data_IF_740610856576
#
_entry.id   IF_740610856576
#
_cell.length_a   1.000
_cell.length_b   1.000
_cell.length_c   1.000
_cell.angle_alpha   90.00
_cell.angle_beta   90.00
_cell.angle_gamma   90.00
#
_symmetry.space_group_name_H-M   'P 1'
#
loop_
_entity.id
_entity.type
_entity.pdbx_description
1 polymer ?
#
# COMPACT_ATOMS: atom_id res chain seq x y z
N UNK A 1 12.43 8.80 -21.02
CA UNK A 1 11.32 9.26 -19.59
C UNK A 1 12.13 8.19 -18.55
N UNK A 2 12.99 8.62 -17.54
CA UNK A 2 13.36 8.35 -16.35
C UNK A 2 12.41 7.75 -15.43
N UNK A 3 12.05 6.77 -15.37
CA UNK A 3 11.45 6.28 -13.96
C UNK A 3 11.76 6.68 -12.28
N UNK A 4 10.85 7.85 -12.11
CA UNK A 4 11.55 7.96 -11.18
C UNK A 4 11.32 6.99 -9.51
N UNK A 5 12.33 6.07 -9.43
CA UNK A 5 12.46 5.51 -8.07
C UNK A 5 11.02 6.17 -6.97
N UNK A 6 10.54 5.20 -7.12
CA UNK A 6 9.28 5.15 -5.46
C UNK A 6 9.69 4.77 -4.17
N UNK A 7 11.06 4.61 -4.20
CA UNK A 7 12.07 4.90 -3.08
C UNK A 7 12.18 6.03 -2.21
N UNK A 8 12.16 7.26 -2.98
CA UNK A 8 12.66 8.34 -1.94
C UNK A 8 12.08 8.57 -1.03
N UNK A 9 13.12 8.93 -0.10
CA UNK A 9 12.65 9.13 1.40
C UNK A 9 12.24 10.33 1.85
N UNK A 10 10.70 10.27 2.82
CA UNK A 10 9.83 11.48 2.82
C UNK A 10 8.44 11.12 1.87
N UNK A 11 8.97 10.91 0.70
CA UNK A 11 7.52 10.73 -0.32
C UNK A 11 6.39 9.44 -0.34
N UNK A 12 6.69 9.12 1.14
CA UNK A 12 5.54 7.99 1.11
C UNK A 12 3.90 8.15 1.26
N UNK A 13 3.75 9.48 1.52
CA UNK A 13 2.60 10.17 1.32
C UNK A 13 1.75 10.23 0.03
N UNK A 14 2.86 10.96 -0.68
CA UNK A 14 2.34 11.18 -2.26
C UNK A 14 2.21 9.84 -2.77
N UNK A 15 3.00 8.44 -2.60
CA UNK A 15 2.78 7.28 -3.00
C UNK A 15 1.59 6.95 -2.71
N UNK A 16 0.92 7.33 -1.52
CA UNK A 16 -0.33 6.76 -0.90
C UNK A 16 -1.33 7.33 -1.89
N UNK A 17 -0.94 8.78 -2.10
CA UNK A 17 -2.00 9.62 -2.40
C UNK A 17 -2.21 9.61 -3.92
N UNK A 18 -1.59 8.87 -4.97
CA UNK A 18 -0.81 8.20 -6.40
C UNK A 18 -1.94 6.79 -6.17
N UNK A 19 -1.93 6.19 -4.91
CA UNK A 19 -2.41 4.59 -4.68
C UNK A 19 -3.92 4.98 -5.17
N UNK A 20 -4.44 5.90 -3.84
CA UNK A 20 -5.66 6.40 -3.98
C UNK A 20 -6.35 7.01 -5.11
N UNK A 21 -5.61 7.92 -5.81
CA UNK A 21 -6.17 8.23 -6.66
C UNK A 21 -6.66 7.35 -7.74
N UNK A 22 -5.58 6.25 -8.21
CA UNK A 22 -5.65 5.33 -8.91
C UNK A 22 -6.51 3.87 -8.82
N UNK A 23 -7.60 4.26 -7.30
CA UNK A 23 -8.51 3.60 -7.06
C UNK A 23 -7.80 1.67 -6.44
N UNK A 24 -5.94 1.83 -6.03
CA UNK A 24 -5.90 0.74 -5.78
C UNK A 24 -6.30 0.69 -4.01
N UNK A 25 -5.74 -0.45 -3.66
CA UNK A 25 -5.87 -1.26 -2.53
C UNK A 25 -5.46 0.11 -1.34
N UNK A 26 -3.76 -0.03 -1.74
CA UNK A 26 -3.17 0.60 -0.74
C UNK A 26 -1.80 0.80 -1.02
N UNK A 27 -0.78 0.87 -0.21
CA UNK A 27 0.44 0.09 -0.28
C UNK A 27 1.18 -0.22 0.56
N UNK A 28 2.79 -1.17 0.36
CA UNK A 28 3.18 -2.12 1.30
C UNK A 28 4.39 -1.73 1.48
N UNK A 29 4.87 -1.37 2.62
CA UNK A 29 5.75 -0.85 2.78
C UNK A 29 6.73 -1.60 4.16
N UNK A 30 8.30 -1.40 4.54
CA UNK A 30 9.15 -2.13 5.13
C UNK A 30 9.91 -0.69 5.74
N UNK A 31 10.57 -0.98 7.13
CA UNK A 31 11.62 -0.25 8.00
C UNK A 31 12.42 -0.23 6.47
N UNK A 32 13.09 1.04 6.01
CA UNK A 32 14.33 1.39 5.00
C UNK A 32 15.28 0.29 5.62
N UNK A 33 15.77 0.43 7.21
CA UNK A 33 17.21 -0.22 7.29
C UNK A 33 16.78 -1.83 7.10
N UNK A 34 15.85 -2.44 7.91
CA UNK A 34 15.19 -3.44 7.63
C UNK A 34 15.74 -4.12 6.15
N UNK A 35 16.28 -5.38 6.42
CA UNK A 35 17.19 -6.40 5.23
C UNK A 35 15.32 -6.72 4.20
N UNK A 36 15.91 -7.63 3.02
CA UNK A 36 14.39 -8.58 2.78
C UNK A 36 14.73 -9.48 3.11
N UNK A 37 14.29 -10.33 3.97
CA UNK A 37 14.02 -11.76 4.60
C UNK A 37 13.11 -12.24 4.47
N UNK A 38 12.46 -13.26 5.31
CA UNK A 38 11.06 -14.09 5.70
C UNK A 38 10.84 -12.86 6.89
N UNK A 39 11.23 -12.83 7.72
CA UNK A 39 11.40 -12.27 9.16
C UNK A 39 10.88 -10.88 8.72
N UNK A 40 11.06 -9.87 7.98
CA UNK A 40 10.97 -8.85 7.49
C UNK A 40 9.67 -8.02 8.10
N UNK A 41 9.15 -7.22 8.48
CA UNK A 41 8.35 -6.51 8.87
C UNK A 41 7.45 -6.02 8.17
N UNK A 42 6.19 -6.36 7.88
CA UNK A 42 5.32 -5.69 6.23
C UNK A 42 4.60 -4.87 7.06
N UNK A 43 4.38 -3.45 6.57
CA UNK A 43 2.97 -2.75 7.00
C UNK A 43 2.05 -2.84 5.58
N UNK A 44 1.05 -2.42 5.63
CA UNK A 44 0.10 -2.79 4.74
C UNK A 44 -0.88 -1.66 5.29
N UNK A 45 -0.44 -0.49 4.42
CA UNK A 45 -1.73 0.67 4.67
C UNK A 45 -2.41 0.63 3.27
N UNK A 46 -4.00 0.68 4.33
CA UNK A 46 -4.81 0.97 2.75
C UNK A 46 -5.23 2.14 2.66
N UNK A 47 -5.49 2.24 1.37
CA UNK A 47 -6.49 3.28 0.51
C UNK A 47 -7.44 3.98 1.75
N UNK A 48 -7.77 4.90 1.91
CA UNK A 48 -9.25 5.52 2.54
C UNK A 48 -10.68 4.86 2.00
N UNK A 49 -10.22 5.86 0.63
CA UNK A 49 -11.08 5.96 -0.73
C UNK A 49 -11.09 4.31 -1.64
N UNK A 50 -10.55 3.48 -1.05
CA UNK A 50 -10.66 1.79 -1.84
C UNK A 50 -11.87 1.20 -2.31
N UNK A 51 -12.37 1.76 -3.03
CA UNK A 51 -14.19 1.23 -3.48
C UNK A 51 -14.21 -0.29 -3.86
N UNK A 52 -13.20 -1.18 -3.81
CA UNK A 52 -13.59 -2.53 -4.43
C UNK A 52 -13.35 -3.32 -2.84
N UNK A 53 -13.24 -2.72 -1.85
CA UNK A 53 -12.78 -2.99 -0.37
C UNK A 53 -14.22 -3.61 -0.19
N UNK A 54 -15.71 -2.74 -0.26
CA UNK A 54 -16.85 -3.25 0.09
C UNK A 54 -17.04 -4.88 -0.06
N UNK A 55 -17.13 -4.98 -1.09
CA UNK A 55 -17.60 -6.16 -2.09
C UNK A 55 -16.80 -7.15 -1.10
N UNK A 56 -15.52 -7.25 -0.68
CA UNK A 56 -15.06 -8.29 -0.04
C UNK A 56 -15.07 -8.47 1.68
N UNK A 57 -15.69 -7.37 1.65
CA UNK A 57 -16.23 -7.57 4.06
C UNK A 57 -17.62 -8.22 3.92
N UNK A 58 -18.31 -8.45 2.72
CA UNK A 58 -19.72 -9.04 2.76
C UNK A 58 -19.43 -10.35 2.63
N UNK A 59 -18.34 -10.87 2.01
CA UNK A 59 -18.31 -11.94 1.59
C UNK A 59 -17.07 -12.57 2.47
N UNK A 60 -16.41 -11.94 3.16
CA UNK A 60 -15.83 -12.55 4.78
C UNK A 60 -16.71 -12.95 5.85
N UNK A 61 -17.94 -12.23 5.82
CA UNK A 61 -18.85 -12.48 6.89
C UNK A 61 -19.92 -13.47 6.36
N UNK A 62 -19.93 -13.90 5.50
CA UNK A 62 -20.85 -14.77 4.88
C UNK A 62 -20.50 -16.83 5.70
N UNK A 63 -19.17 -16.60 6.54
CA UNK A 63 -18.62 -17.59 6.26
C UNK A 63 -19.22 -18.28 8.09
#
# INVERSE_FOLDING_TARGET
>A
MPSRVFSIEGRGRDLLVAAERLDLEGIVAKRKADAYRPETVWYKIKSRTYTQGEARWELAQRR
#
